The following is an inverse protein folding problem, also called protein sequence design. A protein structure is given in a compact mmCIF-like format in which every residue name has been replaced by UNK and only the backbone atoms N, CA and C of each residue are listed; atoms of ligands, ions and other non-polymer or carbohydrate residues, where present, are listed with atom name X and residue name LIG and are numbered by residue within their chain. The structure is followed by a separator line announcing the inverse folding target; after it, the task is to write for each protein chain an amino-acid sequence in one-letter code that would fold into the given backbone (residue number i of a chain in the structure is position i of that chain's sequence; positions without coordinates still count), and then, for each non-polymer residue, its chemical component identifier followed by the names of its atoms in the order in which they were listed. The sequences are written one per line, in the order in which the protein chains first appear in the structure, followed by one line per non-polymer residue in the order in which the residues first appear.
data_IF_005878487302
#
_entry.id   IF_005878487302
#
_cell.length_a   1.000
_cell.length_b   1.000
_cell.length_c   1.000
_cell.angle_alpha   90.00
_cell.angle_beta   90.00
_cell.angle_gamma   90.00
#
_symmetry.space_group_name_H-M   'P 1'
#
loop_
_entity.id
_entity.type
_entity.pdbx_description
1 polymer ?
#
# COMPACT_ATOMS: atom_id res chain seq x y z
N UNK A 1 7.31 25.32 -5.27
CA UNK A 1 7.36 24.94 -3.61
C UNK A 1 6.20 25.11 -3.43
N UNK A 2 5.73 23.59 -2.68
CA UNK A 2 4.71 23.66 -2.10
C UNK A 2 4.68 23.79 -0.82
N UNK A 3 3.78 25.17 -0.63
CA UNK A 3 3.51 25.43 1.03
C UNK A 3 2.67 24.20 1.59
N UNK A 4 2.97 23.03 1.69
CA UNK A 4 2.53 21.63 2.54
C UNK A 4 1.24 22.44 3.92
N UNK A 5 0.58 22.99 3.51
CA UNK A 5 -0.42 23.37 5.07
C UNK A 5 -0.94 22.23 5.53
N UNK A 6 -0.32 21.33 6.77
CA UNK A 6 -0.78 20.40 7.68
C UNK A 6 -1.84 20.69 7.91
N UNK A 7 -3.34 20.90 7.08
CA UNK A 7 -4.48 20.39 7.63
C UNK A 7 -4.26 18.96 7.90
N UNK A 8 -4.22 19.05 8.93
CA UNK A 8 -4.14 17.89 10.25
C UNK A 8 -5.39 17.63 10.52
N UNK A 9 -6.56 16.70 9.76
CA UNK A 9 -7.19 16.43 10.18
C UNK A 9 -7.39 15.05 11.16
N UNK A 10 -7.14 14.79 12.12
CA UNK A 10 -7.47 13.54 12.99
C UNK A 10 -8.35 13.30 12.97
N UNK A 11 -8.74 12.28 12.13
CA UNK A 11 -9.43 10.89 12.24
C UNK A 11 -10.18 10.53 13.13
N UNK A 12 -10.79 11.11 14.22
CA UNK A 12 -11.10 10.05 15.36
C UNK A 12 -11.95 8.94 14.68
N UNK A 13 -12.01 8.14 14.73
CA UNK A 13 -12.53 6.53 14.68
C UNK A 13 -13.67 6.89 15.47
N UNK A 14 -15.09 7.37 15.64
CA UNK A 14 -16.16 7.31 16.85
C UNK A 14 -16.47 5.68 16.67
N UNK A 15 -16.68 5.01 17.16
CA UNK A 15 -17.79 3.78 17.67
C UNK A 15 -18.97 4.30 18.36
N UNK A 16 -19.92 4.76 17.61
CA UNK A 16 -21.04 5.31 17.59
C UNK A 16 -22.10 4.07 17.37
N UNK A 17 -22.32 3.27 18.16
CA UNK A 17 -23.19 2.19 18.43
C UNK A 17 -24.44 3.35 19.05
N UNK A 18 -25.80 3.05 17.99
CA UNK A 18 -27.23 3.53 18.90
C UNK A 18 -27.96 1.88 18.43
N UNK A 19 -28.70 1.77 19.62
CA UNK A 19 -29.60 0.42 19.49
C UNK A 19 -31.03 1.31 19.45
N UNK A 20 -32.00 0.98 18.49
CA UNK A 20 -33.32 1.01 18.26
C UNK A 20 -33.92 0.48 17.12
N UNK A 21 -34.99 0.18 17.82
CA UNK A 21 -35.56 -1.08 17.07
C UNK A 21 -37.04 -1.30 15.94
N UNK A 22 -37.14 -2.29 15.00
CA UNK A 22 -37.99 -2.54 14.90
C UNK A 22 -38.95 -2.50 13.29
N UNK A 23 -39.02 -3.26 12.28
CA UNK A 23 -39.73 -3.25 11.43
C UNK A 23 -39.43 -2.39 10.19
N UNK A 24 -39.11 -3.28 9.00
CA UNK A 24 -39.84 -3.59 7.72
C UNK A 24 -39.08 -4.25 6.45
N UNK A 25 -39.39 -5.24 6.15
CA UNK A 25 -38.75 -6.17 5.55
C UNK A 25 -38.47 -5.58 3.39
N UNK A 26 -37.84 -4.53 3.34
CA UNK A 26 -38.02 -4.34 2.05
C UNK A 26 -36.65 -3.01 1.99
N UNK A 27 -35.90 -2.88 2.95
CA UNK A 27 -35.08 -2.21 3.62
C UNK A 27 -33.43 -3.02 3.00
N UNK A 28 -33.31 -4.62 2.66
CA UNK A 28 -32.31 -5.07 2.86
C UNK A 28 -31.60 -5.04 1.03
N UNK A 29 -32.42 -4.33 0.01
CA UNK A 29 -31.35 -4.27 -0.76
C UNK A 29 -31.07 -2.94 -0.94
N UNK A 30 -31.26 -1.87 -0.57
CA UNK A 30 -30.65 -0.52 -0.53
C UNK A 30 -29.45 -0.53 0.39
N UNK A 31 -29.15 -1.24 1.21
CA UNK A 31 -28.05 -1.86 1.69
C UNK A 31 -26.79 -2.20 0.72
N UNK A 32 -27.47 -3.33 0.19
CA UNK A 32 -26.27 -3.79 -0.44
C UNK A 32 -26.13 -3.43 -1.79
N UNK A 33 -26.43 -2.28 -2.43
CA UNK A 33 -26.23 -1.26 -3.15
C UNK A 33 -24.97 -0.24 -3.29
N UNK A 34 -24.36 0.11 -1.95
CA UNK A 34 -24.05 1.59 -1.51
C UNK A 34 -22.70 0.95 -2.51
N UNK A 35 -22.28 1.59 -3.01
CA UNK A 35 -20.96 1.95 -3.58
C UNK A 35 -19.83 3.03 -2.39
N UNK A 36 -18.94 2.07 -1.92
CA UNK A 36 -18.29 1.98 -1.04
C UNK A 36 -16.93 2.75 -1.21
N UNK A 37 -16.51 3.47 -0.46
CA UNK A 37 -15.23 4.56 -1.09
C UNK A 37 -13.92 5.07 0.27
N UNK A 38 -12.89 4.00 0.28
CA UNK A 38 -11.83 4.27 1.29
C UNK A 38 -10.32 5.02 0.63
N UNK A 39 -10.10 5.26 1.62
CA UNK A 39 -8.61 6.21 1.49
C UNK A 39 -7.97 5.83 2.73
N UNK A 40 -6.82 5.56 1.97
CA UNK A 40 -5.57 5.68 2.67
C UNK A 40 -4.47 6.80 2.39
N UNK A 41 -3.66 7.34 3.39
CA UNK A 41 -2.57 8.55 3.37
C UNK A 41 -1.46 8.10 3.11
N UNK A 42 -0.78 8.77 2.25
CA UNK A 42 1.17 8.31 2.18
C UNK A 42 1.52 8.75 3.62
N UNK A 43 2.18 8.10 3.96
CA UNK A 43 3.64 8.18 5.56
C UNK A 43 5.15 8.83 4.94
N UNK A 44 5.36 9.69 6.05
CA UNK A 44 6.57 10.21 6.14
C UNK A 44 7.11 9.76 7.25
N UNK A 45 8.62 8.49 7.07
CA UNK A 45 9.67 8.88 8.49
C UNK A 45 10.01 9.67 8.92
N UNK A 46 9.77 10.21 9.80
CA UNK A 46 10.73 11.17 11.13
C UNK A 46 11.54 10.89 11.20
N UNK A 47 11.90 10.23 12.37
CA UNK A 47 13.28 9.55 12.85
C UNK A 47 12.81 8.01 13.04
N UNK A 48 14.26 7.85 12.64
CA UNK A 48 15.11 6.04 13.27
C UNK A 48 14.96 5.68 12.05
N UNK A 49 14.87 5.36 10.81
CA UNK A 49 14.61 4.62 9.39
C UNK A 49 16.20 4.37 9.39
N UNK A 50 16.43 3.15 8.73
CA UNK A 50 15.20 1.99 9.06
C UNK A 50 15.13 1.32 10.42
N UNK A 51 14.18 1.02 10.99
CA UNK A 51 14.11 0.30 12.23
C UNK A 51 13.44 -1.07 12.74
N UNK A 52 12.18 -1.13 11.59
CA UNK A 52 11.50 -2.39 12.10
C UNK A 52 12.05 -3.48 11.30
N UNK A 53 13.33 -3.83 10.48
CA UNK A 53 14.25 -4.79 10.21
C UNK A 53 15.09 -5.09 11.33
N UNK A 54 15.52 -3.95 11.79
CA UNK A 54 16.94 -4.08 13.17
C UNK A 54 16.46 -3.69 14.39
N UNK A 55 14.81 -3.99 15.05
CA UNK A 55 14.50 -3.83 16.08
C UNK A 55 14.83 -2.46 16.82
N UNK A 56 14.54 -1.10 15.74
CA UNK A 56 14.55 -0.32 16.65
C UNK A 56 13.09 0.46 16.80
N UNK A 57 13.58 1.88 17.06
CA UNK A 57 12.47 2.93 17.29
C UNK A 57 12.56 3.99 15.97
N UNK A 58 11.35 4.36 15.79
CA UNK A 58 11.06 5.33 14.98
C UNK A 58 10.02 5.87 14.75
N UNK A 59 9.79 7.31 14.46
CA UNK A 59 9.03 7.82 14.85
C UNK A 59 8.33 8.43 13.15
N UNK A 60 7.40 8.24 12.91
CA UNK A 60 6.67 8.58 11.44
C UNK A 60 5.31 9.02 11.94
N UNK A 61 4.84 10.11 10.55
CA UNK A 61 3.38 10.46 9.87
C UNK A 61 3.05 10.54 9.12
N UNK A 62 1.82 10.17 8.98
CA UNK A 62 1.01 10.25 7.96
C UNK A 62 0.94 11.78 6.97
N UNK A 63 0.75 11.63 5.96
CA UNK A 63 0.29 13.47 5.27
C UNK A 63 -0.76 13.14 4.29
N UNK A 64 -1.84 14.00 5.20
CA UNK A 64 -3.07 14.29 4.54
C UNK A 64 -3.39 14.33 2.41
N UNK A 65 -2.18 15.40 1.96
CA UNK A 65 -2.70 15.60 0.58
C UNK A 65 -1.97 14.78 -0.17
N UNK A 66 -1.34 13.74 0.14
CA UNK A 66 -1.28 12.69 -0.86
C UNK A 66 -1.71 11.13 -0.08
N UNK A 67 -3.07 10.51 -0.88
CA UNK A 67 -3.50 9.57 -0.54
C UNK A 67 -3.85 8.46 -1.60
N UNK A 68 -4.04 7.28 -1.41
CA UNK A 68 -4.69 6.74 -2.65
C UNK A 68 -6.18 6.29 -2.52
N UNK A 69 -7.07 6.11 -3.15
CA UNK A 69 -8.34 5.99 -2.82
C UNK A 69 -8.59 4.60 -3.62
N UNK A 70 -9.39 3.89 -3.33
CA UNK A 70 -10.56 2.65 -3.55
C UNK A 70 -11.56 2.63 -3.46
N UNK A 71 -12.44 2.69 -4.85
CA UNK A 71 -13.68 2.22 -4.84
C UNK A 71 -13.93 0.83 -5.06
N UNK A 72 -15.11 0.55 -3.99
CA UNK A 72 -15.93 -0.97 -4.18
C UNK A 72 -17.25 -0.61 -4.89
N UNK A 73 -17.84 -0.97 -5.92
CA UNK A 73 -19.68 -1.05 -6.16
C UNK A 73 -19.83 -2.90 -6.04
N UNK A 74 -20.64 -3.06 -5.86
CA UNK A 74 -21.43 -4.32 -6.03
C UNK A 74 -21.69 -4.38 -7.42
N UNK A 75 -21.21 -5.77 -7.80
CA UNK A 75 -21.64 -6.02 -9.36
C UNK A 75 -21.59 -7.72 -9.61
N UNK A 76 -22.56 -8.21 -10.13
CA UNK A 76 -22.86 -9.24 -10.69
C UNK A 76 -21.62 -10.24 -11.05
N UNK A 77 -20.81 -10.17 -11.37
CA UNK A 77 -19.53 -10.40 -10.75
C UNK A 77 -17.92 -9.76 -10.20
N UNK A 78 -16.94 -10.27 -10.34
CA UNK A 78 -15.72 -9.74 -9.39
C UNK A 78 -14.76 -8.85 -10.81
N UNK A 79 -15.07 -8.09 -10.49
CA UNK A 79 -13.90 -6.85 -11.64
C UNK A 79 -13.09 -6.53 -11.01
N UNK A 80 -11.98 -6.32 -11.91
CA UNK A 80 -10.86 -5.16 -11.27
C UNK A 80 -10.27 -4.34 -12.28
N UNK A 81 -10.49 -2.73 -12.50
CA UNK A 81 -10.88 -1.88 -13.43
C UNK A 81 -8.96 -1.29 -13.22
N UNK A 82 -8.59 -1.45 -14.61
CA UNK A 82 -7.07 -0.93 -14.90
C UNK A 82 -7.08 0.38 -14.40
N UNK A 83 -5.97 1.01 -14.08
CA UNK A 83 -6.04 2.29 -13.66
C UNK A 83 -5.17 2.85 -15.04
N UNK A 84 -5.65 3.84 -16.01
CA UNK A 84 -5.54 4.34 -17.24
C UNK A 84 -4.07 4.79 -17.31
N UNK A 85 -3.47 5.16 -16.24
CA UNK A 85 -2.36 5.63 -16.25
C UNK A 85 -0.61 4.62 -15.57
N UNK A 86 -1.79 3.73 -14.76
CA UNK A 86 -1.00 2.93 -13.78
C UNK A 86 -0.92 1.67 -14.15
N UNK A 87 -1.82 0.95 -14.78
CA UNK A 87 -2.00 -0.13 -15.47
C UNK A 87 -2.56 0.23 -16.87
N UNK A 88 -1.83 0.57 -17.60
CA UNK A 88 -2.02 0.43 -19.15
C UNK A 88 -2.50 -0.58 -19.78
N UNK A 89 -3.82 -0.79 -20.29
CA UNK A 89 -4.25 -2.19 -21.33
C UNK A 89 -4.28 -2.00 -22.84
N UNK A 90 -4.28 -0.88 -22.70
CA UNK A 90 -4.84 -0.68 -24.80
C UNK A 90 -3.53 0.62 -25.33
N UNK A 91 -3.11 0.43 -26.26
CA UNK A 91 -2.03 0.74 -26.93
C UNK A 91 -2.16 0.70 -28.51
N UNK A 92 -1.79 2.03 -29.12
CA UNK A 92 -1.92 2.45 -30.61
C UNK A 92 -1.10 1.38 -31.27
N UNK A 93 -0.34 0.66 -31.00
CA UNK A 93 1.19 -0.08 -31.13
C UNK A 93 2.15 -1.32 -30.62
N UNK A 94 2.14 -2.27 -31.31
CA UNK A 94 3.23 -3.01 -30.27
C UNK A 94 4.74 -2.52 -29.82
N UNK A 95 4.86 -1.77 -30.45
CA UNK A 95 6.21 -0.63 -30.00
C UNK A 95 5.84 0.09 -28.98
N UNK A 96 4.90 0.88 -28.85
CA UNK A 96 4.16 2.08 -27.86
C UNK A 96 4.30 0.85 -26.75
N UNK A 97 3.24 -0.39 -26.44
CA UNK A 97 3.38 -1.50 -25.77
C UNK A 97 4.83 -1.89 -24.87
N UNK A 98 6.03 -1.94 -25.91
CA UNK A 98 7.14 -2.51 -25.61
C UNK A 98 7.93 -1.29 -24.77
N UNK A 99 7.83 -0.09 -25.65
CA UNK A 99 8.44 0.94 -25.00
C UNK A 99 8.13 1.34 -23.35
N UNK A 100 6.80 1.11 -23.26
CA UNK A 100 5.95 1.23 -21.92
C UNK A 100 6.32 0.66 -21.21
N UNK A 101 6.54 -1.25 -21.08
CA UNK A 101 6.63 -2.07 -20.20
C UNK A 101 8.48 -1.88 -20.17
N UNK A 102 9.25 -1.50 -20.79
CA UNK A 102 10.61 -1.39 -20.59
C UNK A 102 10.91 -0.20 -19.98
N UNK A 103 10.09 0.68 -19.99
CA UNK A 103 10.02 1.79 -19.19
C UNK A 103 9.30 1.34 -17.64
N UNK A 104 8.62 0.58 -17.42
CA UNK A 104 8.24 0.20 -15.91
C UNK A 104 9.40 -1.08 -15.19
N UNK A 105 10.22 -1.52 -15.98
CA UNK A 105 11.25 -2.68 -15.67
C UNK A 105 12.43 -1.81 -15.48
N UNK A 106 12.91 -0.39 -16.18
CA UNK A 106 14.12 0.34 -16.00
C UNK A 106 13.56 1.00 -15.00
N UNK A 107 12.61 1.04 -14.44
CA UNK A 107 12.41 1.91 -13.02
C UNK A 107 13.33 0.99 -11.78
N UNK A 108 13.66 -0.41 -12.47
CA UNK A 108 14.07 -1.01 -10.99
C UNK A 108 15.45 -1.37 -11.73
N UNK A 109 16.12 -1.18 -12.54
CA UNK A 109 17.18 -1.21 -13.15
C UNK A 109 18.66 -0.05 -13.29
N UNK A 110 18.33 0.48 -12.12
CA UNK A 110 19.74 1.18 -11.79
C UNK A 110 20.48 0.42 -11.13
N UNK A 111 20.74 -1.33 -10.88
CA UNK A 111 22.01 -1.66 -10.64
C UNK A 111 22.37 -2.72 -11.63
N UNK A 112 23.98 -2.18 -11.96
CA UNK A 112 24.47 -2.92 -12.70
C UNK A 112 24.46 -2.55 -14.36
N UNK A 113 25.46 -1.37 -14.34
CA UNK A 113 25.94 -0.94 -15.69
C UNK A 113 27.53 -0.77 -15.04
N UNK A 114 28.26 -1.96 -15.51
CA UNK A 114 29.46 -2.13 -15.43
C UNK A 114 30.20 -1.11 -16.75
N UNK A 115 31.04 -0.24 -16.50
CA UNK A 115 31.44 0.23 -17.51
C UNK A 115 32.64 -0.83 -18.26
N UNK A 116 32.84 -1.06 -19.64
CA UNK A 116 33.39 -1.86 -20.12
C UNK A 116 34.63 -0.97 -20.66
N UNK A 117 35.72 -1.86 -19.99
CA UNK A 117 37.04 -0.84 -21.16
C UNK A 117 37.29 -2.05 -22.06
N UNK A 118 36.97 -1.52 -23.41
CA UNK A 118 37.06 -1.57 -24.52
C UNK A 118 38.58 -2.72 -24.77
N UNK A 119 38.51 -4.02 -24.95
CA UNK A 119 40.04 -4.54 -25.65
C UNK A 119 39.41 -5.74 -26.69
N UNK A 120 39.55 -5.77 -28.10
CA UNK A 120 38.82 -6.40 -29.04
C UNK A 120 39.63 -8.22 -29.05
N UNK A 121 38.51 -8.71 -28.41
CA UNK A 121 38.86 -10.11 -29.01
C UNK A 121 37.35 -10.84 -29.06
N UNK A 122 36.36 -11.28 -30.12
CA UNK A 122 35.85 -12.44 -29.92
C UNK A 122 36.08 -13.99 -30.70
N UNK A 123 35.55 -15.46 -30.14
CA UNK A 123 34.24 -15.07 -29.47
C UNK A 123 33.64 -16.56 -28.91
N UNK A 124 32.76 -16.32 -28.37
CA UNK A 124 31.53 -17.39 -28.19
C UNK A 124 31.77 -18.00 -27.47
N UNK A 125 30.42 -18.75 -26.59
CA UNK A 125 29.18 -19.28 -25.71
C UNK A 125 30.18 -18.63 -24.39
N UNK A 126 28.64 -18.06 -23.59
CA UNK A 126 27.71 -18.73 -22.38
C UNK A 126 27.21 -17.37 -22.18
N UNK A 127 26.16 -17.03 -22.48
CA UNK A 127 24.62 -15.79 -21.74
C UNK A 127 23.86 -16.35 -22.31
N UNK A 128 23.21 -17.22 -21.35
CA UNK A 128 21.84 -17.78 -22.31
C UNK A 128 20.61 -17.84 -20.57
N UNK A 129 21.43 -17.80 -19.67
CA UNK A 129 20.89 -18.42 -18.01
C UNK A 129 20.97 -17.57 -17.22
N UNK A 130 20.90 -15.48 -17.48
CA UNK A 130 20.52 -14.92 -16.33
C UNK A 130 19.73 -13.76 -16.71
N UNK A 131 19.02 -14.26 -17.67
CA UNK A 131 17.71 -12.78 -18.28
C UNK A 131 16.59 -13.41 -17.61
N UNK A 132 16.15 -14.83 -18.26
CA UNK A 132 15.07 -15.08 -17.32
C UNK A 132 14.23 -15.35 -15.86
N UNK A 133 15.52 -14.91 -14.99
CA UNK A 133 15.13 -15.26 -13.65
C UNK A 133 14.98 -13.30 -12.93
N UNK A 134 15.40 -12.93 -13.64
CA UNK A 134 14.82 -11.06 -13.38
C UNK A 134 13.54 -10.97 -13.89
N UNK A 135 12.79 -11.48 -14.67
CA UNK A 135 11.54 -11.30 -15.19
C UNK A 135 10.64 -12.19 -14.23
N UNK A 136 11.10 -13.10 -13.89
CA UNK A 136 10.44 -13.93 -12.90
C UNK A 136 9.69 -13.35 -11.59
N UNK A 137 10.62 -12.32 -10.80
CA UNK A 137 9.94 -11.47 -9.58
C UNK A 137 9.45 -10.60 -9.61
N UNK A 138 9.52 -9.72 -11.08
CA UNK A 138 9.12 -8.21 -11.12
C UNK A 138 8.17 -7.87 -12.47
N UNK A 139 7.13 -8.52 -12.53
CA UNK A 139 6.77 -8.57 -13.75
C UNK A 139 5.73 -7.45 -13.86
N UNK A 140 5.31 -6.75 -15.31
CA UNK A 140 3.87 -6.03 -15.53
C UNK A 140 3.32 -5.11 -14.55
N UNK A 141 4.24 -4.04 -13.96
CA UNK A 141 3.91 -3.23 -12.72
C UNK A 141 2.40 -2.62 -12.61
N UNK A 142 1.24 -2.90 -12.30
CA UNK A 142 0.05 -2.47 -11.72
C UNK A 142 -0.60 -2.25 -10.58
N UNK A 143 -0.66 -1.48 -10.35
CA UNK A 143 -1.70 -1.49 -9.34
C UNK A 143 -3.10 -2.74 -8.65
N UNK A 144 -3.36 -2.79 -9.94
CA UNK A 144 -4.72 -4.36 -10.27
C UNK A 144 -4.06 -5.46 -9.73
N UNK A 145 -2.80 -5.75 -9.32
CA UNK A 145 -1.99 -6.73 -8.90
C UNK A 145 -2.34 -6.64 -7.69
N UNK A 146 -2.13 -5.28 -6.77
CA UNK A 146 -2.54 -5.23 -5.38
C UNK A 146 -3.43 -5.49 -4.91
N UNK A 147 -4.74 -5.07 -5.38
CA UNK A 147 -6.01 -5.70 -4.93
C UNK A 147 -6.32 -6.80 -5.80
N UNK A 148 -6.20 -7.71 -6.42
CA UNK A 148 -6.28 -9.14 -6.84
C UNK A 148 -5.31 -9.50 -5.21
N UNK A 149 -4.71 -9.72 -4.62
CA UNK A 149 -3.40 -10.31 -3.85
C UNK A 149 -4.80 -9.80 -2.15
N UNK A 150 -4.65 -8.34 -2.28
CA UNK A 150 -5.16 -7.53 -1.30
C UNK A 150 -6.80 -9.05 -1.19
N UNK A 151 -7.59 -8.95 -1.90
CA UNK A 151 -8.59 -10.14 -2.32
C UNK A 151 -8.63 -11.77 -2.15
N UNK A 152 -7.62 -12.00 -2.23
CA UNK A 152 -6.93 -13.10 -2.33
C UNK A 152 -6.94 -13.68 -0.18
N UNK A 153 -5.95 -12.56 0.22
CA UNK A 153 -5.23 -12.41 1.65
C UNK A 153 -6.58 -12.34 2.59
N UNK A 154 -7.29 -11.41 1.94
CA UNK A 154 -8.97 -11.25 3.10
C UNK A 154 -9.70 -12.41 2.37
N UNK A 155 -9.81 -13.24 1.56
CA UNK A 155 -10.39 -14.36 1.67
C UNK A 155 -9.74 -15.22 2.30
N UNK A 156 -8.33 -15.93 2.71
CA UNK A 156 -7.64 -16.76 3.16
C UNK A 156 -8.13 -16.48 4.65
N UNK A 157 -7.55 -15.40 4.98
CA UNK A 157 -7.90 -14.67 6.77
C UNK A 157 -9.37 -14.72 7.10
N UNK A 158 -10.58 -14.17 6.52
CA UNK A 158 -11.80 -14.16 6.66
C UNK A 158 -12.73 -15.23 6.30
N UNK A 159 -12.34 -15.90 5.09
CA UNK A 159 -13.37 -17.31 5.15
C UNK A 159 -14.18 -17.99 6.00
N UNK A 160 -13.92 -17.89 6.88
CA UNK A 160 -14.78 -18.58 8.34
C UNK A 160 -14.92 -17.35 9.50
N UNK A 161 -15.35 -15.82 8.82
CA UNK A 161 -15.35 -15.20 9.61
C UNK A 161 -17.29 -14.83 9.59
N UNK A 162 -17.78 -14.39 10.48
CA UNK A 162 -19.23 -14.11 10.56
C UNK A 162 -19.47 -12.50 10.06
N UNK A 163 -20.47 -11.83 9.50
CA UNK A 163 -20.32 -10.75 9.64
C UNK A 163 -20.93 -10.39 10.84
N UNK A 164 -21.02 -8.75 11.03
CA UNK A 164 -21.62 -7.54 12.10
C UNK A 164 -23.02 -8.37 12.47
N UNK A 165 -23.61 -9.56 11.92
CA UNK A 165 -25.51 -9.92 11.94
C UNK A 165 -24.84 -11.22 12.89
N UNK A 166 -24.16 -11.90 12.11
CA UNK A 166 -23.55 -13.25 12.90
C UNK A 166 -23.60 -14.66 11.51
N UNK A 167 -23.88 -13.68 10.47
CA UNK A 167 -23.88 -14.82 9.34
C UNK A 167 -22.81 -15.14 9.00
N UNK A 168 -22.77 -15.97 7.79
CA UNK A 168 -21.85 -16.61 6.46
C UNK A 168 -21.24 -15.29 5.96
N UNK A 169 -19.89 -15.12 5.38
CA UNK A 169 -19.41 -14.07 3.87
C UNK A 169 -20.51 -14.44 2.65
N UNK A 170 -21.28 -13.86 2.59
CA UNK A 170 -22.02 -13.95 0.91
C UNK A 170 -20.98 -13.88 0.16
N UNK A 171 -21.20 -14.48 -1.48
CA UNK A 171 -20.44 -14.55 -2.33
C UNK A 171 -21.26 -13.57 -3.49
N UNK A 172 -21.45 -12.12 -3.03
CA UNK A 172 -21.87 -11.44 -4.19
C UNK A 172 -20.63 -10.97 -4.78
N UNK A 173 -20.57 -10.67 -6.01
CA UNK A 173 -19.72 -10.38 -6.77
C UNK A 173 -19.38 -8.66 -6.51
N UNK A 174 -18.17 -7.81 -7.10
CA UNK A 174 -18.12 -6.25 -7.07
C UNK A 174 -17.47 -5.80 -7.82
N UNK A 175 -17.01 -4.64 -8.13
CA UNK A 175 -15.96 -3.85 -9.16
C UNK A 175 -15.24 -2.99 -8.27
N UNK A 176 -13.33 -3.37 -8.46
CA UNK A 176 -12.89 -2.76 -7.65
C UNK A 176 -12.14 -1.53 -8.26
N UNK A 177 -11.81 -0.72 -7.89
CA UNK A 177 -11.01 0.64 -9.06
C UNK A 177 -10.27 1.07 -7.88
N UNK A 178 -9.44 1.99 -8.65
CA UNK A 178 -8.13 2.85 -7.66
C UNK A 178 -7.94 3.84 -8.40
N UNK A 179 -7.64 4.75 -7.49
CA UNK A 179 -6.73 6.05 -7.79
C UNK A 179 -5.68 6.67 -6.53
N UNK A 180 -4.91 7.45 -7.59
CA UNK A 180 -3.76 7.93 -6.40
C UNK A 180 -2.92 8.93 -7.02
N UNK A 181 -2.72 9.74 -5.63
CA UNK A 181 -2.32 11.24 -6.34
C UNK A 181 -0.61 10.67 -5.89
N UNK A 182 -0.31 9.95 -4.65
CA UNK A 182 1.14 9.56 -4.22
C UNK A 182 1.97 9.44 -5.57
N UNK A 183 3.13 10.16 -5.14
CA UNK A 183 4.12 10.03 -6.65
C UNK A 183 4.99 8.82 -6.14
N UNK A 184 5.28 7.89 -7.44
CA UNK A 184 5.80 6.87 -7.67
C UNK A 184 7.13 6.53 -6.82
N UNK A 185 7.93 5.67 -6.51
CA UNK A 185 9.14 5.63 -5.64
C UNK A 185 9.44 6.34 -5.05
N UNK A 186 9.27 7.95 -4.19
CA UNK A 186 9.27 8.64 -3.52
C UNK A 186 9.64 8.50 -2.11
N UNK A 187 9.45 6.89 -2.23
CA UNK A 187 9.61 6.76 -0.37
C UNK A 187 8.31 7.42 0.41
N UNK A 188 6.98 7.44 -0.12
CA UNK A 188 5.59 7.63 0.41
C UNK A 188 4.37 6.36 0.59
N UNK A 189 5.20 5.14 0.22
CA UNK A 189 4.46 3.97 0.63
C UNK A 189 3.20 3.90 -0.02
N UNK A 190 3.03 4.32 -1.43
CA UNK A 190 1.97 4.25 -2.11
C UNK A 190 1.93 2.99 -2.63
N UNK A 191 1.95 1.44 -2.32
CA UNK A 191 1.46 0.65 -2.63
C UNK A 191 0.65 0.00 -1.27
N UNK A 192 1.35 0.34 -0.25
CA UNK A 192 0.85 -0.08 1.01
C UNK A 192 -0.49 0.71 1.17
N UNK A 193 -0.50 1.75 0.75
CA UNK A 193 -1.77 2.87 0.20
C UNK A 193 -2.63 1.98 -0.04
N UNK A 194 -2.73 1.68 -1.45
CA UNK A 194 -3.31 0.95 -2.36
C UNK A 194 -4.13 -0.55 -1.87
N UNK A 195 -3.21 -0.97 -1.05
CA UNK A 195 -3.77 -2.37 -0.72
C UNK A 195 -4.45 -1.87 1.04
N UNK A 196 -4.23 -1.18 1.20
CA UNK A 196 -5.15 -0.52 2.69
C UNK A 196 -6.33 -0.06 2.42
N UNK A 197 -6.39 1.02 1.71
CA UNK A 197 -7.93 1.57 0.86
C UNK A 197 -8.77 0.30 0.51
N UNK A 198 -7.71 -1.01 -0.38
CA UNK A 198 -8.68 -1.87 -0.97
C UNK A 198 -9.26 -3.25 0.70
N UNK A 199 -8.42 -2.81 1.61
CA UNK A 199 -8.68 -3.84 2.57
C UNK A 199 -10.09 -3.07 2.96
N UNK A 200 -9.84 -1.88 3.46
CA UNK A 200 -10.89 -0.93 4.19
C UNK A 200 -12.10 -1.31 3.06
N UNK A 201 -12.08 -1.12 2.00
CA UNK A 201 -13.44 -1.69 0.90
C UNK A 201 -13.88 -2.93 1.43
N UNK A 202 -13.07 -4.04 1.51
CA UNK A 202 -13.66 -4.91 1.57
C UNK A 202 -14.26 -5.69 2.63
N UNK A 203 -13.43 -5.03 3.88
CA UNK A 203 -14.35 -5.02 5.58
C UNK A 203 -15.43 -4.69 5.51
N UNK A 204 -15.68 -3.53 4.80
CA UNK A 204 -16.95 -3.02 4.82
C UNK A 204 -17.87 -3.65 4.22
N UNK A 205 -17.30 -4.29 2.83
CA UNK A 205 -18.36 -4.82 1.98
C UNK A 205 -18.95 -5.79 2.42
N UNK A 206 -18.04 -6.69 3.21
CA UNK A 206 -18.52 -7.86 4.00
C UNK A 206 -18.62 -7.93 5.00
N UNK A 207 -18.72 -6.52 5.91
CA UNK A 207 -19.29 -6.05 7.09
C UNK A 207 -18.63 -6.79 8.09
N UNK A 208 -17.35 -6.75 7.89
CA UNK A 208 -16.14 -7.53 8.98
C UNK A 208 -15.70 -6.81 10.72
N UNK A 209 -16.35 -7.48 11.86
CA UNK A 209 -16.48 -6.25 12.50
C UNK A 209 -15.25 -6.19 13.18
N UNK A 210 -14.81 -5.15 13.85
CA UNK A 210 -13.33 -4.36 14.04
C UNK A 210 -12.68 -5.51 14.73
N UNK A 211 -13.41 -6.11 15.53
CA UNK A 211 -12.68 -6.92 16.50
C UNK A 211 -12.18 -8.41 16.16
N UNK A 212 -12.41 -8.50 14.95
CA UNK A 212 -12.51 -9.88 14.11
C UNK A 212 -11.18 -9.56 13.10
N UNK A 213 -11.09 -7.95 12.59
CA UNK A 213 -9.97 -7.76 11.72
C UNK A 213 -8.92 -7.22 12.56
N UNK A 214 -8.81 -7.37 13.59
CA UNK A 214 -7.59 -6.68 15.07
C UNK A 214 -7.00 -7.87 15.49
N UNK A 215 -7.80 -9.57 15.07
CA UNK A 215 -7.16 -10.96 15.42
C UNK A 215 -5.47 -11.17 15.13
N UNK A 216 -4.58 -10.29 14.08
CA UNK A 216 -3.32 -10.63 13.73
C UNK A 216 -3.11 -9.37 13.88
N UNK A 217 -3.74 -8.16 13.56
CA UNK A 217 -3.48 -6.69 13.32
C UNK A 217 -3.54 -6.36 11.98
N UNK A 218 -4.30 -5.11 12.23
CA UNK A 218 -4.50 -4.67 10.22
C UNK A 218 -2.94 -4.30 9.89
N UNK A 219 -1.80 -4.23 10.21
CA UNK A 219 -0.67 -3.36 9.81
C UNK A 219 0.07 -4.91 9.41
N UNK A 220 0.17 -5.72 9.83
CA UNK A 220 -0.07 -7.37 9.36
C UNK A 220 -0.51 -8.12 8.09
N UNK A 221 -1.67 -7.34 8.58
CA UNK A 221 -2.28 -8.20 7.09
C UNK A 221 -1.95 -6.98 5.69
N UNK A 222 -1.58 -5.91 5.99
CA UNK A 222 -0.98 -5.11 4.39
C UNK A 222 0.21 -6.08 4.07
N UNK A 223 1.11 -6.23 5.03
CA UNK A 223 2.23 -6.85 4.87
C UNK A 223 2.06 -8.12 4.35
N UNK A 224 1.13 -8.87 4.91
CA UNK A 224 0.82 -10.61 4.27
C UNK A 224 0.36 -9.95 2.45
N UNK A 225 -0.33 -9.06 2.35
CA UNK A 225 -0.71 -8.82 1.18
C UNK A 225 0.19 -8.56 0.30
N UNK A 226 1.45 -7.86 0.90
CA UNK A 226 2.57 -7.63 0.08
C UNK A 226 3.58 -8.74 -0.12
N UNK A 227 3.82 -9.35 0.99
CA UNK A 227 4.31 -10.43 0.97
C UNK A 227 4.22 -11.79 -0.15
N UNK A 228 2.31 -11.93 -0.39
CA UNK A 228 1.90 -12.59 -1.34
C UNK A 228 2.36 -12.20 -2.46
N UNK A 229 2.73 -10.94 -3.31
CA UNK A 229 3.44 -10.80 -4.28
C UNK A 229 4.85 -10.50 -4.14
N UNK A 230 5.73 -11.02 -3.15
CA UNK A 230 6.80 -11.25 -2.91
C UNK A 230 7.76 -9.52 -2.73
N UNK A 231 6.78 -8.75 -2.30
CA UNK A 231 7.33 -7.61 -2.18
C UNK A 231 8.30 -7.77 -0.41
N UNK A 232 9.74 -7.59 -0.85
CA UNK A 232 10.17 -7.38 0.37
C UNK A 232 10.34 -5.50 1.28
N UNK A 233 9.40 -5.79 2.27
CA UNK A 233 9.16 -4.53 3.44
C UNK A 233 8.46 -4.99 4.36
N UNK A 234 9.13 -3.64 5.72
CA UNK A 234 8.72 -3.93 6.72
C UNK A 234 7.16 -3.34 7.34
N UNK A 235 6.96 -3.48 8.65
CA UNK A 235 6.15 -2.78 9.20
C UNK A 235 6.06 -1.42 9.22
N UNK A 236 6.31 -0.68 9.52
CA UNK A 236 6.30 0.82 9.31
C UNK A 236 5.59 1.54 8.69
N UNK A 237 5.72 1.51 7.20
CA UNK A 237 4.93 2.14 6.47
C UNK A 237 3.02 1.81 6.91
N UNK A 238 2.92 0.57 7.56
CA UNK A 238 1.64 -0.01 7.17
C UNK A 238 0.70 0.55 8.68
N UNK A 239 1.69 0.38 9.76
CA UNK A 239 1.76 0.65 11.24
C UNK A 239 0.79 2.81 10.95
N UNK A 240 1.66 3.23 10.58
CA UNK A 240 1.43 4.55 10.13
C UNK A 240 0.21 4.98 9.41
N UNK A 241 -0.01 3.88 8.13
CA UNK A 241 -1.36 4.17 7.16
C UNK A 241 -2.42 3.20 8.09
N UNK A 242 -2.53 2.41 9.45
CA UNK A 242 -3.39 2.14 9.57
C UNK A 242 -3.44 2.88 11.35
N UNK A 243 -3.13 3.84 11.92
CA UNK A 243 -2.92 4.49 12.80
C UNK A 243 -3.49 6.12 12.61
N UNK A 244 -2.84 6.20 11.56
CA UNK A 244 -2.78 7.76 11.54
C UNK A 244 -2.08 8.85 12.12
N UNK A 245 -2.05 9.88 11.60
CA UNK A 245 -1.95 11.14 12.55
C UNK A 245 0.08 10.89 12.65
N UNK A 246 0.66 11.37 13.82
CA UNK A 246 1.92 11.26 14.10
C UNK A 246 1.97 9.69 15.43
N UNK A 247 2.83 8.64 14.95
CA UNK A 247 3.08 7.30 15.93
C UNK A 247 4.58 7.24 16.09
N UNK A 248 4.95 6.94 16.82
CA UNK A 248 6.02 6.26 17.61
C UNK A 248 5.94 4.90 17.65
N UNK A 249 6.69 4.27 16.85
CA UNK A 249 6.86 2.73 16.99
C UNK A 249 8.42 2.02 17.22
N UNK A 250 8.05 1.40 18.03
CA UNK A 250 8.73 0.47 19.38
C UNK A 250 8.64 -1.41 18.62
N UNK A 251 10.11 -1.24 17.87
CA UNK A 251 10.28 -3.06 17.32
C UNK A 251 10.98 -4.02 17.83
N UNK A 252 10.66 -3.60 19.22
CA UNK A 252 11.66 -3.82 20.27
C UNK A 252 11.64 -5.78 20.21
N UNK A 253 12.64 -6.41 20.14
CA UNK A 253 13.03 -7.84 19.66
C UNK A 253 11.93 -8.37 20.04
N UNK A 254 11.59 -8.61 21.88
CA UNK A 254 10.73 -9.75 22.22
C UNK A 254 9.07 -9.64 21.76
N UNK A 255 8.73 -8.23 21.32
CA UNK A 255 7.48 -8.26 20.94
C UNK A 255 7.37 -8.20 19.66
N UNK A 256 8.18 -8.22 18.70
CA UNK A 256 8.36 -8.79 17.34
C UNK A 256 8.65 -10.51 17.00
N UNK A 257 9.38 -11.13 18.47
CA UNK A 257 9.10 -12.51 18.19
C UNK A 257 7.72 -12.79 18.22
N UNK A 258 7.31 -12.48 19.50
CA UNK A 258 6.00 -13.32 20.26
C UNK A 258 5.22 -13.02 19.57
N UNK A 259 4.81 -11.81 19.40
CA UNK A 259 3.72 -11.74 18.71
C UNK A 259 3.56 -10.79 16.85
N UNK A 260 4.42 -10.79 16.65
CA UNK A 260 4.54 -10.26 15.43
C UNK A 260 4.12 -8.83 15.07
N UNK A 261 4.34 -7.77 16.50
CA UNK A 261 4.25 -6.62 16.04
C UNK A 261 4.82 -6.33 16.98
N UNK A 262 5.13 -4.63 16.88
CA UNK A 262 5.33 -3.76 17.89
C UNK A 262 4.85 -3.16 18.64
N UNK A 263 5.17 -2.44 18.89
CA UNK A 263 4.61 -1.04 20.09
C UNK A 263 4.15 -0.14 19.99
N UNK A 264 2.87 0.36 19.43
CA UNK A 264 2.67 1.34 18.70
C UNK A 264 2.10 2.52 19.73
N UNK A 265 2.26 3.74 19.42
CA UNK A 265 2.22 4.63 20.43
C UNK A 265 1.62 6.19 19.61
N UNK A 266 0.71 6.62 19.66
CA UNK A 266 -0.12 8.04 18.83
C UNK A 266 0.72 8.95 19.85
N UNK A 267 1.01 9.91 19.14
CA UNK A 267 1.48 11.37 19.51
C UNK A 267 1.27 12.20 19.02
N UNK A 268 1.31 13.08 20.18
CA UNK A 268 0.35 14.82 19.66
C UNK A 268 1.67 15.30 18.39
N UNK A 269 0.29 15.31 17.23
CA UNK A 269 1.18 15.98 15.71
C UNK A 269 1.55 17.19 16.25
N UNK A 270 0.94 18.10 17.37
CA UNK A 270 1.36 19.78 17.50
C UNK A 270 2.93 19.66 18.31
N UNK A 271 3.45 18.30 18.46
CA UNK A 271 4.90 18.47 18.43
C UNK A 271 5.86 18.60 17.66
N UNK A 272 5.21 18.63 16.02
CA UNK A 272 6.00 18.53 15.49
C UNK A 272 6.68 19.99 15.02
N UNK A 273 7.58 20.41 14.84
CA UNK A 273 8.32 21.79 14.41
C UNK A 273 7.55 22.08 12.72
N UNK A 274 7.47 23.27 12.31
CA UNK A 274 6.95 23.23 10.87
C UNK A 274 7.82 22.42 9.83
N UNK A 275 7.35 21.47 9.32
CA UNK A 275 8.02 20.55 8.09
C UNK A 275 7.91 21.12 6.61
N UNK A 276 8.50 21.38 5.43
CA UNK A 276 8.80 21.24 4.30
C UNK A 276 9.08 20.10 3.27
N UNK A 277 7.86 19.93 2.77
CA UNK A 277 7.97 18.57 2.05
C UNK A 277 8.76 18.40 0.35
N UNK A 278 10.23 18.40 0.48
CA UNK A 278 10.59 17.99 -0.89
C UNK A 278 10.66 16.64 -1.42
N UNK A 279 10.72 16.63 -2.53
CA UNK A 279 10.32 15.31 -3.64
C UNK A 279 10.49 15.98 -4.90
N UNK A 280 11.14 15.00 -5.55
CA UNK A 280 11.95 15.12 -7.23
C UNK A 280 10.64 14.23 -7.63
N UNK A 281 10.24 15.21 -9.01
CA UNK A 281 9.28 14.74 -10.09
C UNK A 281 9.81 13.56 -10.62
N UNK A 282 11.43 13.53 -10.83
CA UNK A 282 11.95 12.60 -11.42
C UNK A 282 13.28 12.03 -10.92
N UNK A 283 13.73 11.45 -9.92
CA UNK A 283 15.11 11.73 -8.62
C UNK A 283 16.14 10.77 -10.25
N UNK A 284 16.74 11.59 -10.88
CA UNK A 284 18.34 10.75 -11.04
C UNK A 284 18.77 10.20 -10.09
N UNK A 285 19.04 8.81 -10.60
CA UNK A 285 20.32 8.06 -9.14
C UNK A 285 21.66 8.45 -9.33
N UNK A 286 21.62 9.14 -8.02
CA UNK A 286 23.06 9.35 -7.43
C UNK A 286 23.20 8.06 -6.45
N UNK A 287 23.37 6.70 -6.67
CA UNK A 287 24.22 5.80 -5.71
C UNK A 287 25.31 6.21 -5.12
N UNK A 288 25.09 5.83 -3.64
CA UNK A 288 25.75 5.52 -2.94
C UNK A 288 25.31 5.84 -1.47
N UNK A 289 25.07 4.78 -0.38
CA UNK A 289 24.55 4.83 0.73
C UNK A 289 24.15 6.21 1.67
N UNK A 290 22.85 7.05 0.63
CA UNK A 290 22.51 7.94 2.02
C UNK A 290 20.71 7.54 1.91
N UNK A 291 20.62 6.88 3.22
CA UNK A 291 19.06 7.10 3.55
C UNK A 291 18.59 8.27 3.72
N UNK A 292 18.40 8.42 2.13
CA UNK A 292 17.71 9.83 2.20
C UNK A 292 16.50 9.18 1.10
N UNK A 293 15.20 8.71 1.75
CA UNK A 293 14.29 8.82 0.99
C UNK A 293 13.91 9.76 -0.24
N UNK A 294 13.55 9.56 -1.20
CA UNK A 294 13.85 11.04 -2.30
C UNK A 294 12.52 11.85 -1.85
N UNK A 295 11.94 11.33 -0.83
CA UNK A 295 11.36 12.70 0.25
C UNK A 295 12.02 12.94 1.34
N UNK A 296 12.49 14.40 1.35
CA UNK A 296 13.12 14.85 2.84
C UNK A 296 12.16 15.70 3.30
N UNK A 297 12.16 15.39 4.60
CA UNK A 297 11.62 16.64 5.53
C UNK A 297 12.43 17.36 5.93
N UNK A 298 12.21 18.58 5.40
CA UNK A 298 13.15 19.76 6.10
C UNK A 298 12.98 20.67 7.13
N UNK A 299 13.40 20.50 8.44
CA UNK A 299 12.86 21.90 9.06
C UNK A 299 12.97 23.21 8.62
#
# INVERSE_FOLDING_TARGET
MLRVKLSLRVLTVESGGKAGGFQNSETMDAESARRIEQRAYARVGFLGNPSDAYFGKTISFSLANFYATVVLEPSPTIRFLPHAVHDPCEFGSLQQMVTCVAHFSSTIADNLVYKPKINRAQPEKKYEMLEADRIRGEGYYGGVRLLMAACKVFFDVFKHAVDGKGNSLHDRGFTLSYDTNIPRQTGLSGSSAIVWAALKCLLEYFDIPTKQAQVDGLPSLILRVEEELGITAGLQDRVVQVYGGLVYMDFDKTSMESQKKGIYTAMDPELLPPLYLIYCKNPSDSGKACIQSPVACAV
#
